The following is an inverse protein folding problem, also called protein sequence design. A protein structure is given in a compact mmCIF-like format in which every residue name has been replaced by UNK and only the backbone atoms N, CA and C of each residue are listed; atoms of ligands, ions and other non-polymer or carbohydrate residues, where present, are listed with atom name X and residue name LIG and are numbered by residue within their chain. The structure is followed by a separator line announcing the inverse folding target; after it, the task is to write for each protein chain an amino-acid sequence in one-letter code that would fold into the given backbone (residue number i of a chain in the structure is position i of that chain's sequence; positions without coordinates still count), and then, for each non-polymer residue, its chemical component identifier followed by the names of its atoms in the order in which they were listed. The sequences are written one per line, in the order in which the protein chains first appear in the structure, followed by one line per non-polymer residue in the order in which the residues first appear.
data_IF_845332417017
#
_entry.id   IF_845332417017
#
_cell.length_a   1.000
_cell.length_b   1.000
_cell.length_c   1.000
_cell.angle_alpha   90.00
_cell.angle_beta   90.00
_cell.angle_gamma   90.00
#
_symmetry.space_group_name_H-M   'P 1'
#
loop_
_entity.id
_entity.type
_entity.pdbx_description
1 polymer ?
#
# COMPACT_ATOMS: atom_id res chain seq x y z
N UNK A 1 -44.59 -1.14 -48.47
CA UNK A 1 -45.43 0.07 -48.51
C UNK A 1 -44.74 1.05 -47.46
N UNK A 2 -43.62 1.68 -48.49
CA UNK A 2 -44.15 3.25 -48.63
C UNK A 2 -44.38 4.31 -47.22
N UNK A 3 -43.22 5.05 -47.02
CA UNK A 3 -43.70 5.77 -46.01
C UNK A 3 -44.36 6.69 -46.51
N UNK A 4 -45.18 7.93 -45.76
CA UNK A 4 -44.71 8.95 -46.13
C UNK A 4 -44.22 10.08 -44.82
N UNK A 5 -43.15 10.93 -44.95
CA UNK A 5 -42.86 11.94 -44.22
C UNK A 5 -44.02 12.91 -43.90
N UNK A 6 -44.25 13.73 -43.25
CA UNK A 6 -44.93 15.08 -43.00
C UNK A 6 -44.34 15.79 -42.12
N UNK A 7 -43.61 16.75 -42.52
CA UNK A 7 -43.25 17.75 -42.12
C UNK A 7 -43.75 18.47 -41.39
N UNK A 8 -43.43 20.20 -40.84
CA UNK A 8 -43.55 21.42 -40.45
C UNK A 8 -44.52 21.64 -39.39
N UNK A 9 -43.87 22.18 -38.22
CA UNK A 9 -43.90 23.90 -38.54
C UNK A 9 -43.16 24.49 -37.04
N UNK A 10 -42.59 25.06 -37.13
CA UNK A 10 -41.80 26.25 -35.69
C UNK A 10 -43.22 26.98 -34.85
N UNK A 11 -42.79 26.78 -33.55
CA UNK A 11 -43.19 28.17 -32.81
C UNK A 11 -42.74 27.96 -32.06
N UNK A 12 -41.44 28.40 -31.39
CA UNK A 12 -40.49 29.32 -30.52
C UNK A 12 -41.51 30.03 -30.08
N UNK A 13 -42.05 30.02 -28.63
CA UNK A 13 -42.40 30.71 -27.51
C UNK A 13 -41.63 31.03 -26.70
N UNK A 14 -41.02 32.11 -26.58
CA UNK A 14 -39.90 32.70 -25.94
C UNK A 14 -40.73 33.35 -24.77
N UNK A 15 -40.72 32.32 -23.58
CA UNK A 15 -41.26 33.38 -22.29
C UNK A 15 -39.84 33.46 -21.50
N UNK A 16 -39.48 34.99 -21.39
CA UNK A 16 -38.73 35.71 -20.78
C UNK A 16 -38.90 34.93 -19.11
N UNK A 17 -37.59 34.68 -18.45
CA UNK A 17 -37.35 35.10 -17.34
C UNK A 17 -35.56 35.82 -17.14
N UNK A 18 -36.15 37.19 -16.89
CA UNK A 18 -34.42 38.25 -16.88
C UNK A 18 -34.69 37.72 -15.24
N UNK A 19 -33.38 37.71 -15.13
CA UNK A 19 -32.31 38.36 -14.00
C UNK A 19 -30.87 38.32 -14.49
N UNK A 20 -30.66 39.54 -14.61
CA UNK A 20 -29.54 40.61 -15.04
C UNK A 20 -29.58 40.59 -13.38
N UNK A 21 -28.13 40.21 -12.61
CA UNK A 21 -27.24 40.94 -11.90
C UNK A 21 -25.97 41.09 -12.40
N UNK A 22 -24.92 41.99 -12.52
CA UNK A 22 -23.90 42.01 -13.15
C UNK A 22 -22.91 42.44 -11.85
N UNK A 23 -21.70 41.74 -12.05
CA UNK A 23 -20.63 41.80 -11.93
C UNK A 23 -20.45 42.94 -10.23
N UNK A 24 -19.22 41.95 -9.41
CA UNK A 24 -17.70 42.82 -9.48
C UNK A 24 -16.95 42.25 -9.32
N UNK A 25 -15.97 42.54 -10.08
CA UNK A 25 -14.72 41.68 -10.11
C UNK A 25 -13.67 42.25 -8.81
N UNK A 26 -12.71 41.33 -8.28
CA UNK A 26 -12.02 41.47 -6.86
C UNK A 26 -11.21 40.28 -6.45
N UNK A 27 -10.56 39.38 -6.87
CA UNK A 27 -9.32 39.24 -6.93
C UNK A 27 -8.74 38.35 -5.41
N UNK A 28 -8.14 37.42 -5.44
CA UNK A 28 -7.27 36.38 -4.90
C UNK A 28 -7.04 37.53 -3.17
N UNK A 29 -6.85 35.58 -2.83
CA UNK A 29 -5.98 35.18 -1.42
C UNK A 29 -5.84 33.95 -1.62
N UNK A 30 -4.92 33.28 -1.97
CA UNK A 30 -4.00 31.86 -1.52
C UNK A 30 -3.58 32.01 -0.21
N UNK A 31 -3.66 31.25 0.32
CA UNK A 31 -2.32 30.18 0.86
C UNK A 31 -3.12 29.09 1.86
N UNK A 32 -2.63 28.18 2.07
CA UNK A 32 -2.41 26.55 2.77
C UNK A 32 -3.64 26.10 3.74
N UNK A 33 -3.35 24.70 3.77
CA UNK A 33 -2.52 23.41 3.88
C UNK A 33 -3.12 22.48 3.31
N UNK A 34 -2.84 21.28 2.57
CA UNK A 34 -2.63 20.01 2.50
C UNK A 34 -3.56 19.10 1.72
N UNK A 35 -3.72 18.91 0.79
CA UNK A 35 -4.33 18.39 -0.07
C UNK A 35 -3.88 17.86 -1.63
N UNK A 36 -3.32 16.12 -1.94
CA UNK A 36 -2.92 16.33 -3.02
C UNK A 36 -3.95 16.10 -4.00
N UNK A 37 -3.68 16.72 -5.23
CA UNK A 37 -4.82 17.45 -5.79
C UNK A 37 -5.23 17.01 -7.33
N UNK A 38 -6.71 16.95 -7.53
CA UNK A 38 -7.11 16.59 -8.49
C UNK A 38 -6.92 17.29 -9.93
N UNK A 39 -5.71 18.35 -10.02
CA UNK A 39 -5.16 19.01 -10.60
C UNK A 39 -4.11 18.35 -11.90
N UNK A 40 -3.13 17.38 -11.29
CA UNK A 40 -2.81 16.86 -12.07
C UNK A 40 -3.04 15.66 -13.35
N UNK A 41 -4.38 14.64 -12.90
CA UNK A 41 -4.75 14.15 -13.69
C UNK A 41 -5.39 15.34 -14.96
N UNK A 42 -5.92 16.50 -14.20
CA UNK A 42 -6.87 17.19 -15.18
C UNK A 42 -5.95 18.49 -16.32
N UNK A 43 -4.92 18.26 -15.43
CA UNK A 43 -3.28 19.40 -16.60
C UNK A 43 -2.98 17.62 -17.70
N UNK A 44 -2.88 16.77 -17.15
CA UNK A 44 -2.58 15.75 -18.25
C UNK A 44 -3.37 15.65 -19.45
N UNK A 45 -4.93 15.68 -18.57
CA UNK A 45 -5.70 15.43 -19.34
C UNK A 45 -5.72 16.17 -21.13
N UNK A 46 -5.70 17.95 -20.46
CA UNK A 46 -5.75 18.42 -21.13
C UNK A 46 -4.40 19.10 -22.26
N UNK A 47 -3.52 18.54 -21.11
CA UNK A 47 -2.34 18.53 -22.26
C UNK A 47 -2.44 17.71 -23.89
N UNK A 48 -3.16 16.35 -23.16
CA UNK A 48 -3.20 15.37 -24.01
C UNK A 48 -4.57 15.35 -24.69
N UNK A 49 -5.34 16.73 -24.72
CA UNK A 49 -6.54 16.93 -25.57
C UNK A 49 -7.77 16.13 -25.59
N UNK A 50 -7.44 15.09 -24.47
CA UNK A 50 -8.74 14.15 -23.73
C UNK A 50 -9.13 14.74 -22.73
N UNK A 51 -10.33 13.93 -22.75
CA UNK A 51 -11.41 14.34 -20.97
C UNK A 51 -10.28 13.34 -19.81
N UNK A 52 -10.82 13.88 -18.62
CA UNK A 52 -10.01 13.32 -17.31
C UNK A 52 -10.62 11.46 -17.58
N UNK A 53 -11.60 11.37 -17.64
CA UNK A 53 -12.33 9.99 -17.82
C UNK A 53 -11.70 9.53 -18.85
N UNK A 54 -11.22 9.74 -19.90
CA UNK A 54 -10.56 9.22 -21.32
C UNK A 54 -9.36 8.83 -20.90
N UNK A 55 -8.54 10.09 -20.16
CA UNK A 55 -7.38 9.92 -19.64
C UNK A 55 -7.00 8.34 -18.87
N UNK A 56 -8.28 8.67 -17.45
CA UNK A 56 -8.46 7.62 -16.52
C UNK A 56 -8.76 5.94 -17.11
N UNK A 57 -9.60 6.28 -18.10
CA UNK A 57 -10.16 4.97 -18.62
C UNK A 57 -9.09 4.31 -19.67
N UNK A 58 -8.25 5.22 -20.45
CA UNK A 58 -6.85 4.38 -20.98
C UNK A 58 -5.92 4.08 -19.91
N UNK A 59 -5.72 5.05 -18.77
CA UNK A 59 -4.92 4.68 -17.80
C UNK A 59 -5.10 3.08 -17.34
N UNK A 60 -6.02 2.68 -16.82
CA UNK A 60 -6.59 1.79 -15.98
C UNK A 60 -6.44 1.28 -14.73
N UNK A 61 -6.72 0.59 -14.19
CA UNK A 61 -6.36 0.31 -12.74
C UNK A 61 -5.22 0.44 -12.60
N UNK A 62 -4.34 1.23 -11.28
CA UNK A 62 -3.11 1.15 -10.83
C UNK A 62 -2.64 0.00 -10.61
N UNK A 63 -1.60 -0.07 -10.68
CA UNK A 63 -0.54 0.75 -11.72
C UNK A 63 -1.39 1.06 -12.72
N UNK A 64 -1.11 2.07 -13.97
CA UNK A 64 -1.29 2.19 -15.08
C UNK A 64 -0.58 1.51 -16.42
N UNK A 65 -0.92 0.86 -17.03
CA UNK A 65 -0.64 0.93 -18.05
C UNK A 65 -0.24 1.12 -19.15
N UNK A 66 0.99 2.00 -18.70
CA UNK A 66 1.42 3.25 -19.82
C UNK A 66 1.58 3.10 -21.15
N UNK A 67 2.19 1.51 -21.49
CA UNK A 67 2.14 1.09 -22.46
C UNK A 67 0.83 1.00 -23.59
N UNK A 68 -0.26 0.24 -23.03
CA UNK A 68 -1.43 -0.03 -23.24
C UNK A 68 -2.03 1.45 -23.23
N UNK A 69 -2.02 2.21 -22.19
CA UNK A 69 -2.78 3.69 -22.51
C UNK A 69 -2.21 4.07 -23.57
N UNK A 70 -1.13 4.65 -24.29
CA UNK A 70 -0.34 5.17 -24.90
C UNK A 70 -0.98 4.81 -26.34
N UNK A 71 -0.75 3.41 -25.89
CA UNK A 71 -1.55 2.84 -27.74
C UNK A 71 -3.04 3.30 -27.34
N UNK A 72 -3.57 3.32 -26.09
CA UNK A 72 -5.42 3.27 -26.39
C UNK A 72 -5.37 5.21 -26.88
N UNK A 73 -4.75 6.02 -26.35
CA UNK A 73 -4.95 7.08 -26.62
C UNK A 73 -4.39 7.80 -27.82
N UNK A 74 -3.66 6.98 -29.10
CA UNK A 74 -2.99 7.51 -30.10
C UNK A 74 -1.62 8.30 -29.79
N UNK A 75 -1.23 7.97 -28.85
CA UNK A 75 0.10 9.03 -28.10
C UNK A 75 1.28 8.14 -28.19
N UNK A 76 3.07 8.97 -27.99
CA UNK A 76 4.08 7.98 -27.37
C UNK A 76 3.92 7.78 -25.66
N UNK A 77 4.30 6.46 -25.57
CA UNK A 77 4.69 6.36 -23.70
C UNK A 77 5.50 7.57 -23.25
N UNK A 78 6.19 8.60 -23.93
CA UNK A 78 6.80 9.49 -23.55
C UNK A 78 5.70 11.10 -23.44
N UNK A 79 5.02 11.06 -24.47
CA UNK A 79 4.22 11.93 -24.10
C UNK A 79 3.36 11.72 -23.46
N UNK A 80 2.73 10.50 -23.00
CA UNK A 80 1.70 10.08 -21.82
C UNK A 80 2.35 10.33 -20.22
N UNK A 81 4.24 9.89 -20.68
CA UNK A 81 4.62 10.20 -19.39
C UNK A 81 4.77 11.55 -18.55
N UNK A 82 5.38 12.93 -19.91
CA UNK A 82 5.05 13.97 -19.75
C UNK A 82 4.17 14.94 -19.53
N UNK A 83 2.88 14.28 -19.93
CA UNK A 83 1.65 14.99 -19.27
C UNK A 83 1.25 14.81 -18.11
N UNK A 84 1.56 13.25 -17.42
CA UNK A 84 1.98 12.81 -16.06
C UNK A 84 2.76 13.33 -15.14
N UNK A 85 3.40 14.63 -15.66
CA UNK A 85 4.64 14.69 -15.17
C UNK A 85 5.89 13.78 -14.34
N UNK A 86 5.76 12.62 -15.67
CA UNK A 86 6.89 11.59 -15.22
C UNK A 86 8.21 11.79 -16.36
N UNK A 87 9.19 11.92 -15.58
CA UNK A 87 9.94 12.58 -16.52
C UNK A 87 10.30 11.05 -17.27
N UNK A 88 11.51 11.45 -18.54
CA UNK A 88 11.24 10.45 -20.11
C UNK A 88 11.84 9.34 -19.75
N UNK A 89 11.75 7.82 -19.98
CA UNK A 89 12.94 7.18 -19.03
C UNK A 89 14.04 7.58 -20.33
N UNK A 90 15.21 7.60 -19.36
CA UNK A 90 16.85 8.14 -19.76
C UNK A 90 17.34 6.66 -19.94
N UNK A 91 18.19 6.95 -21.81
CA UNK A 91 18.54 5.99 -22.01
C UNK A 91 19.95 5.27 -20.91
N UNK A 92 19.86 3.91 -20.63
CA UNK A 92 20.15 2.98 -19.90
C UNK A 92 21.85 3.46 -19.33
N UNK A 93 21.87 4.38 -18.48
CA UNK A 93 23.38 4.45 -17.43
C UNK A 93 24.03 3.09 -17.06
N UNK A 94 24.33 2.58 -17.52
CA UNK A 94 25.38 1.75 -17.00
C UNK A 94 25.75 2.45 -15.78
N UNK A 95 25.69 1.35 -14.45
CA UNK A 95 26.21 1.97 -13.04
C UNK A 95 27.64 1.71 -13.26
N UNK A 96 28.25 2.64 -12.82
CA UNK A 96 29.87 2.85 -12.45
C UNK A 96 29.63 1.85 -11.35
N UNK A 97 30.41 1.14 -11.22
CA UNK A 97 31.02 0.22 -10.11
C UNK A 97 31.76 1.31 -9.27
N UNK A 98 31.37 0.72 -8.28
CA UNK A 98 31.41 1.62 -6.54
C UNK A 98 33.26 1.18 -6.86
N UNK A 99 34.14 2.02 -6.82
CA UNK A 99 35.85 2.09 -7.09
C UNK A 99 36.82 3.25 -7.72
N UNK A 100 36.19 4.31 -6.70
CA UNK A 100 37.20 4.88 -7.33
C UNK A 100 36.66 6.62 -6.20
N UNK A 101 38.04 7.39 -5.64
CA UNK A 101 38.00 8.01 -4.55
C UNK A 101 37.92 9.02 -5.20
N UNK A 102 37.08 10.59 -5.07
CA UNK A 102 36.64 11.26 -6.38
C UNK A 102 38.17 12.47 -5.75
N UNK A 103 37.96 13.11 -6.78
CA UNK A 103 39.18 14.41 -7.35
C UNK A 103 39.09 15.31 -6.51
N UNK A 104 40.41 15.63 -6.15
CA UNK A 104 40.74 16.60 -5.23
C UNK A 104 40.83 18.03 -5.64
N UNK A 105 39.84 18.77 -4.96
CA UNK A 105 40.08 20.30 -4.76
C UNK A 105 41.10 20.43 -4.30
N UNK A 106 41.37 22.38 -4.41
CA UNK A 106 42.68 22.29 -4.39
C UNK A 106 43.07 22.52 -2.58
N UNK A 107 44.01 22.61 -2.04
CA UNK A 107 44.41 22.56 -1.09
C UNK A 107 44.29 23.71 0.53
N UNK A 108 43.69 22.80 1.34
CA UNK A 108 43.98 24.11 2.26
C UNK A 108 43.95 22.93 3.78
N UNK A 109 45.05 23.46 4.50
CA UNK A 109 46.15 22.55 5.16
C UNK A 109 45.42 21.63 6.14
N UNK A 110 46.05 20.98 6.74
CA UNK A 110 45.37 19.61 7.83
C UNK A 110 46.12 19.84 8.97
N UNK A 111 45.69 20.40 10.30
CA UNK A 111 46.64 19.12 11.74
C UNK A 111 45.70 17.86 12.10
N UNK A 112 46.52 16.78 11.75
CA UNK A 112 46.02 15.36 12.46
C UNK A 112 45.94 15.75 13.86
N UNK A 113 45.68 14.48 14.19
CA UNK A 113 44.29 13.88 15.26
C UNK A 113 44.23 13.91 16.29
N UNK A 114 43.41 14.30 17.71
CA UNK A 114 43.59 13.99 18.59
C UNK A 114 42.09 13.76 19.42
N UNK A 115 41.29 12.91 20.24
CA UNK A 115 40.47 12.48 21.53
C UNK A 115 39.25 12.65 20.20
N UNK A 116 38.71 11.17 21.32
CA UNK A 116 36.97 11.22 20.91
C UNK A 116 36.12 12.55 21.55
N UNK A 117 34.84 12.85 20.82
CA UNK A 117 34.36 14.08 21.28
C UNK A 117 33.74 13.43 22.60
N UNK A 118 33.31 14.16 23.92
CA UNK A 118 32.93 14.03 24.64
C UNK A 118 31.33 13.67 24.50
N UNK A 119 31.26 12.32 25.48
CA UNK A 119 29.80 11.76 25.84
C UNK A 119 28.98 12.72 26.58
N UNK A 120 28.22 13.65 25.95
CA UNK A 120 26.71 13.70 26.36
C UNK A 120 26.40 13.21 27.19
N UNK A 121 25.45 13.52 28.60
CA UNK A 121 24.51 13.23 28.84
C UNK A 121 23.38 12.03 28.48
N UNK A 122 23.94 11.06 28.61
CA UNK A 122 22.67 9.83 28.40
C UNK A 122 21.52 10.51 28.61
N UNK A 123 20.19 10.45 28.13
CA UNK A 123 18.78 10.90 28.27
C UNK A 123 18.68 9.80 27.49
N UNK A 124 17.98 8.60 28.51
CA UNK A 124 16.95 7.42 27.53
C UNK A 124 17.68 6.29 26.39
N UNK A 125 17.68 5.22 26.63
CA UNK A 125 18.13 4.36 26.24
C UNK A 125 16.79 4.64 24.49
N UNK A 126 17.91 4.59 23.78
CA UNK A 126 17.44 4.18 22.41
C UNK A 126 16.03 2.67 22.18
N UNK A 127 15.43 3.30 22.28
CA UNK A 127 14.22 2.12 22.10
C UNK A 127 14.61 1.23 20.98
N UNK A 128 14.81 0.09 21.60
CA UNK A 128 15.12 -0.68 20.24
C UNK A 128 14.28 -0.68 19.08
N UNK A 129 14.18 -0.48 17.81
CA UNK A 129 13.85 -0.57 16.65
C UNK A 129 13.34 -2.26 16.82
N UNK A 130 12.14 -2.79 17.18
CA UNK A 130 11.86 -4.09 16.82
C UNK A 130 11.16 -4.31 15.74
N UNK A 131 11.43 -3.29 14.54
CA UNK A 131 11.01 -3.57 13.07
C UNK A 131 12.47 -3.61 12.39
N UNK A 132 13.32 -3.02 12.78
CA UNK A 132 15.12 -3.35 12.40
C UNK A 132 14.90 -4.72 11.71
N UNK A 133 15.54 -4.89 10.81
CA UNK A 133 16.22 -6.04 9.95
C UNK A 133 17.28 -6.40 10.02
N UNK A 134 18.19 -7.37 10.41
CA UNK A 134 19.87 -7.57 10.31
C UNK A 134 19.83 -8.53 9.37
N UNK A 135 20.71 -8.32 8.37
CA UNK A 135 21.12 -9.40 7.62
C UNK A 135 22.24 -10.43 8.44
N UNK A 136 21.59 -11.30 8.12
CA UNK A 136 22.19 -12.94 8.74
C UNK A 136 23.31 -13.48 7.60
N UNK A 137 23.80 -14.21 7.91
CA UNK A 137 24.58 -15.39 7.53
C UNK A 137 24.69 -15.71 5.99
N UNK A 138 23.10 -16.30 6.22
CA UNK A 138 22.85 -16.37 4.45
C UNK A 138 21.76 -15.73 3.94
N UNK A 139 22.71 -14.49 4.42
CA UNK A 139 21.99 -13.31 3.39
C UNK A 139 20.27 -12.57 3.30
N UNK A 140 19.84 -13.19 4.09
CA UNK A 140 18.21 -12.52 4.59
C UNK A 140 18.21 -11.41 5.26
N UNK A 141 17.01 -10.95 5.22
CA UNK A 141 17.01 -9.74 6.25
C UNK A 141 15.89 -10.21 7.43
N UNK A 142 16.58 -10.31 8.66
CA UNK A 142 15.62 -11.61 9.55
C UNK A 142 15.25 -10.22 10.70
N UNK A 143 14.23 -10.19 11.05
CA UNK A 143 13.64 -8.60 12.05
C UNK A 143 14.01 -9.12 13.36
N UNK A 144 13.81 -8.41 14.27
CA UNK A 144 14.60 -7.75 15.52
C UNK A 144 13.74 -8.28 16.62
N UNK A 145 12.15 -8.54 15.88
CA UNK A 145 11.41 -8.70 17.00
C UNK A 145 10.67 -9.94 17.10
N UNK A 146 9.27 -10.00 17.85
CA UNK A 146 8.73 -11.60 18.06
C UNK A 146 8.12 -11.98 16.76
N UNK A 147 8.17 -13.36 16.40
CA UNK A 147 6.96 -14.27 15.71
C UNK A 147 6.45 -14.33 16.58
N UNK A 148 4.51 -13.67 15.90
CA UNK A 148 3.84 -14.52 16.55
C UNK A 148 3.80 -16.27 16.62
N UNK A 149 3.36 -16.39 18.16
CA UNK A 149 3.32 -17.94 18.73
C UNK A 149 2.26 -18.87 18.08
N UNK A 150 1.28 -18.18 17.72
CA UNK A 150 0.24 -18.85 17.05
C UNK A 150 -0.20 -18.16 15.77
N UNK A 151 -1.22 -18.83 14.63
CA UNK A 151 -1.60 -18.44 13.28
C UNK A 151 -2.43 -19.60 12.94
N UNK A 152 -3.54 -19.11 11.85
CA UNK A 152 -3.94 -19.60 10.66
C UNK A 152 -3.48 -20.60 10.29
N UNK A 153 -4.03 -22.13 10.25
CA UNK A 153 -3.48 -23.02 8.91
C UNK A 153 -4.46 -22.13 7.95
N UNK A 154 -3.71 -21.92 6.65
CA UNK A 154 -4.68 -21.31 5.37
C UNK A 154 -5.73 -22.74 4.74
N UNK A 155 -6.66 -22.06 4.13
CA UNK A 155 -7.51 -22.94 3.87
C UNK A 155 -8.17 -23.69 4.57
N UNK A 156 -7.98 -23.97 6.14
CA UNK A 156 -8.59 -24.59 7.43
C UNK A 156 -9.19 -23.72 8.08
N UNK A 157 -9.98 -24.23 9.31
CA UNK A 157 -10.34 -23.27 10.37
C UNK A 157 -9.43 -24.11 11.63
N UNK A 158 -7.86 -24.40 11.34
CA UNK A 158 -7.33 -24.67 12.42
C UNK A 158 -6.37 -23.67 13.06
N UNK A 159 -6.06 -22.79 13.84
CA UNK A 159 -4.89 -22.15 14.80
C UNK A 159 -4.01 -23.37 15.50
N UNK A 160 -2.67 -23.02 14.90
CA UNK A 160 -2.10 -24.21 15.17
C UNK A 160 -0.87 -22.81 16.37
N UNK A 161 0.42 -23.45 16.84
CA UNK A 161 1.37 -23.16 17.15
C UNK A 161 2.52 -23.29 16.35
N UNK A 162 3.53 -22.51 16.81
CA UNK A 162 4.74 -22.63 15.74
C UNK A 162 5.45 -23.82 15.38
N UNK A 163 4.82 -25.19 16.40
CA UNK A 163 5.26 -26.16 16.03
C UNK A 163 4.07 -27.30 14.87
N UNK A 164 3.27 -26.35 14.69
CA UNK A 164 2.35 -26.46 14.07
C UNK A 164 1.54 -27.78 14.53
N UNK A 165 1.36 -27.73 16.08
CA UNK A 165 0.19 -28.55 16.81
C UNK A 165 -1.33 -27.68 16.48
N UNK A 166 -1.97 -28.60 16.51
CA UNK A 166 -3.82 -27.80 16.81
C UNK A 166 -3.64 -27.38 18.11
N UNK A 167 -3.83 -26.01 18.34
CA UNK A 167 -5.01 -25.69 19.36
C UNK A 167 -6.05 -25.40 19.14
N UNK A 168 -7.00 -24.97 19.22
CA UNK A 168 -8.70 -24.45 18.89
C UNK A 168 -8.69 -24.13 17.24
N UNK A 169 -10.21 -24.13 17.10
CA UNK A 169 -10.35 -23.53 15.80
C UNK A 169 -10.10 -21.91 15.79
N UNK A 170 -10.57 -21.32 14.60
CA UNK A 170 -10.66 -19.82 14.55
C UNK A 170 -11.55 -18.98 14.76
N UNK A 171 -12.64 -19.77 15.20
CA UNK A 171 -13.92 -19.74 15.48
C UNK A 171 -14.12 -19.40 16.93
N UNK A 172 -13.25 -20.16 17.45
CA UNK A 172 -13.02 -19.70 19.14
C UNK A 172 -11.19 -18.80 19.22
N UNK A 173 -11.29 -18.40 18.43
CA UNK A 173 -10.07 -17.47 18.19
C UNK A 173 -10.20 -15.27 18.32
N UNK A 174 -9.35 -14.98 19.33
CA UNK A 174 -9.38 -13.61 19.43
C UNK A 174 -7.97 -13.14 19.43
N UNK A 175 -7.59 -12.20 18.65
CA UNK A 175 -6.40 -11.28 18.44
C UNK A 175 -6.48 -11.20 19.53
N UNK A 176 -5.35 -11.07 20.53
CA UNK A 176 -4.61 -10.49 21.56
C UNK A 176 -3.53 -9.74 21.86
N UNK A 177 -2.96 -8.67 22.77
CA UNK A 177 -1.78 -7.73 23.05
C UNK A 177 -1.22 -8.57 24.05
N UNK A 178 0.07 -8.45 23.67
CA UNK A 178 1.35 -9.42 24.57
C UNK A 178 0.59 -8.89 26.44
N UNK A 179 -0.81 -8.71 26.77
CA UNK A 179 -1.26 -8.84 28.06
C UNK A 179 -1.94 -9.02 28.19
N UNK A 180 -2.19 -10.12 27.01
CA UNK A 180 -3.65 -10.61 26.92
C UNK A 180 -5.04 -9.95 26.72
N UNK A 181 -4.75 -8.31 26.75
CA UNK A 181 -5.87 -7.87 26.33
C UNK A 181 -6.32 -8.23 24.82
N UNK A 182 -7.43 -8.36 24.81
CA UNK A 182 -8.49 -8.16 23.11
C UNK A 182 -8.48 -7.32 22.61
N UNK A 183 -7.53 -7.55 21.34
CA UNK A 183 -7.30 -6.57 20.24
C UNK A 183 -8.95 -5.75 19.97
N UNK A 184 -9.17 -4.53 19.90
CA UNK A 184 -10.31 -3.65 19.36
C UNK A 184 -10.22 -3.80 17.90
N UNK A 185 -11.26 -4.42 17.20
CA UNK A 185 -11.48 -4.30 15.56
C UNK A 185 -11.30 -2.42 15.24
N UNK A 186 -10.27 -2.51 14.39
CA UNK A 186 -9.54 -1.36 13.88
C UNK A 186 -8.63 -1.51 12.80
N UNK A 187 -8.49 -0.62 11.68
CA UNK A 187 -6.94 -0.79 10.79
C UNK A 187 -6.04 -1.14 11.08
N UNK A 188 -5.60 -1.00 12.86
CA UNK A 188 -3.96 -1.49 13.16
C UNK A 188 -3.50 -2.68 12.51
N UNK A 189 -2.36 -2.67 11.94
CA UNK A 189 -1.56 -4.13 11.60
C UNK A 189 -0.90 -4.77 12.49
N UNK A 190 -1.01 -6.00 12.52
CA UNK A 190 -0.39 -6.85 13.34
C UNK A 190 0.77 -6.46 13.62
N UNK A 191 0.94 -6.12 15.94
CA UNK A 191 2.18 -5.60 15.75
C UNK A 191 2.89 -6.84 16.81
N UNK A 192 4.50 -6.14 17.53
CA UNK A 192 4.86 -7.13 17.80
C UNK A 192 4.15 -7.34 19.11
N UNK A 193 4.25 -8.90 19.49
CA UNK A 193 3.91 -9.19 20.49
C UNK A 193 2.11 -9.15 20.94
N UNK A 194 1.19 -9.40 19.87
CA UNK A 194 -0.19 -9.78 19.18
C UNK A 194 -0.12 -11.04 19.33
N UNK A 195 -0.96 -11.64 19.64
CA UNK A 195 -1.24 -13.08 19.57
C UNK A 195 -2.31 -13.55 19.58
N UNK A 196 -3.22 -14.65 18.81
CA UNK A 196 -4.42 -15.55 18.88
C UNK A 196 -4.49 -16.26 20.30
N UNK A 197 -5.77 -15.75 21.16
CA UNK A 197 -5.73 -16.67 22.53
C UNK A 197 -7.46 -17.64 22.07
N UNK A 198 -7.34 -18.28 22.60
CA UNK A 198 -8.92 -19.00 22.96
C UNK A 198 -9.66 -18.17 23.62
N UNK A 199 -10.76 -17.89 22.48
CA UNK A 199 -12.28 -16.99 23.20
C UNK A 199 -13.41 -17.37 22.95
N UNK A 200 -14.91 -17.09 23.93
CA UNK A 200 -15.58 -16.57 22.84
C UNK A 200 -16.16 -15.27 21.99
N UNK A 201 -16.35 -15.66 20.96
CA UNK A 201 -16.65 -14.80 19.90
C UNK A 201 -18.83 -14.90 20.22
N UNK A 202 -19.08 -15.04 21.30
CA UNK A 202 -20.52 -15.25 21.14
C UNK A 202 -20.71 -13.41 21.75
N UNK A 203 -21.80 -12.58 21.12
CA UNK A 203 -22.07 -11.48 20.95
C UNK A 203 -21.01 -10.50 20.46
N UNK A 204 -19.88 -10.66 19.76
CA UNK A 204 -19.06 -10.05 18.62
C UNK A 204 -20.16 -9.94 17.48
N UNK A 205 -20.40 -8.46 17.00
CA UNK A 205 -20.35 -8.16 15.49
C UNK A 205 -19.98 -8.71 14.54
N UNK A 206 -20.37 -9.10 13.18
CA UNK A 206 -20.02 -9.63 12.06
C UNK A 206 -18.20 -9.12 11.51
N UNK A 207 -17.84 -7.72 11.86
CA UNK A 207 -16.80 -6.88 11.85
C UNK A 207 -15.97 -7.55 12.93
N UNK A 208 -16.17 -7.47 13.72
CA UNK A 208 -15.74 -8.01 14.91
C UNK A 208 -14.70 -9.63 14.48
N UNK A 209 -15.33 -10.29 14.56
CA UNK A 209 -15.56 -11.94 14.03
C UNK A 209 -14.10 -11.37 12.57
N UNK A 210 -14.66 -10.70 12.23
CA UNK A 210 -13.96 -10.72 10.85
C UNK A 210 -12.00 -10.04 10.83
N UNK A 211 -12.51 -8.56 11.75
CA UNK A 211 -11.20 -8.50 12.04
C UNK A 211 -10.34 -9.72 12.91
N UNK A 212 -10.61 -10.55 13.99
CA UNK A 212 -9.59 -11.32 14.50
C UNK A 212 -9.59 -12.47 13.49
N UNK A 213 -10.61 -12.88 12.18
CA UNK A 213 -9.78 -14.40 11.19
C UNK A 213 -8.90 -13.39 10.27
N UNK A 214 -8.92 -12.37 9.94
CA UNK A 214 -7.92 -11.17 9.71
C UNK A 214 -6.83 -11.30 9.97
N UNK A 215 -6.46 -10.90 11.38
CA UNK A 215 -5.27 -11.19 12.02
C UNK A 215 -4.84 -12.60 12.11
N UNK A 216 -6.09 -13.77 12.12
CA UNK A 216 -5.23 -14.98 12.23
C UNK A 216 -4.79 -15.41 11.01
N UNK A 217 -5.22 -14.66 9.74
CA UNK A 217 -4.23 -15.14 8.59
C UNK A 217 -3.17 -14.08 8.06
N UNK A 218 -3.08 -12.89 8.89
CA UNK A 218 -1.88 -12.48 8.66
C UNK A 218 -0.89 -12.49 9.25
N UNK A 219 -0.80 -13.07 10.63
CA UNK A 219 0.21 -13.22 11.97
C UNK A 219 1.20 -14.47 11.06
N UNK A 220 0.55 -15.49 10.23
CA UNK A 220 1.23 -16.50 9.80
C UNK A 220 1.95 -15.80 8.45
N UNK A 221 1.51 -14.76 7.77
CA UNK A 221 2.05 -13.75 6.47
C UNK A 221 3.29 -13.31 7.23
N UNK A 222 3.13 -12.87 7.73
CA UNK A 222 4.40 -12.02 8.96
C UNK A 222 5.60 -12.60 9.63
N UNK A 223 5.01 -13.99 10.39
CA UNK A 223 6.11 -14.81 10.65
C UNK A 223 6.95 -15.10 8.97
N UNK A 224 6.40 -15.51 8.45
CA UNK A 224 7.10 -16.13 6.90
C UNK A 224 7.83 -14.73 6.28
N UNK A 225 7.33 -13.71 6.87
CA UNK A 225 8.59 -12.60 5.52
C UNK A 225 9.23 -12.37 6.54
N UNK A 226 9.17 -12.19 7.85
CA UNK A 226 10.05 -11.55 9.16
C UNK A 226 10.95 -12.63 9.50
N UNK A 227 10.84 -13.64 9.40
CA UNK A 227 11.48 -14.63 10.60
C UNK A 227 11.86 -16.28 9.62
N UNK A 228 10.74 -16.52 8.95
CA UNK A 228 11.22 -17.72 8.70
C UNK A 228 11.32 -17.92 7.22
N UNK A 229 11.62 -16.32 6.27
CA UNK A 229 11.66 -16.60 5.09
C UNK A 229 13.00 -17.68 4.56
N UNK A 230 14.03 -18.11 4.68
CA UNK A 230 14.98 -18.91 4.94
C UNK A 230 14.40 -20.26 4.36
N UNK A 231 13.45 -20.40 4.93
CA UNK A 231 13.05 -21.75 4.64
C UNK A 231 11.96 -21.83 4.10
N UNK A 232 10.92 -21.12 4.08
CA UNK A 232 9.14 -21.41 3.16
C UNK A 232 9.89 -21.20 1.79
N UNK A 233 9.30 -22.36 1.38
CA UNK A 233 9.09 -22.51 0.02
C UNK A 233 8.09 -21.47 -0.58
N UNK A 234 8.20 -21.57 -2.57
CA UNK A 234 7.10 -21.20 -3.51
C UNK A 234 5.42 -21.62 -3.13
N UNK A 235 5.54 -22.62 -3.20
CA UNK A 235 4.29 -23.79 -2.37
C UNK A 235 3.76 -23.36 -1.35
N UNK A 236 4.34 -23.06 -0.28
CA UNK A 236 3.95 -22.87 1.15
C UNK A 236 3.95 -21.09 1.14
N UNK A 237 4.64 -20.28 0.55
CA UNK A 237 3.99 -19.00 0.16
C UNK A 237 2.77 -18.33 -0.39
N UNK A 238 2.49 -19.60 -1.59
CA UNK A 238 1.45 -18.82 -2.27
C UNK A 238 -0.01 -20.16 -1.41
N UNK A 239 0.06 -20.70 -0.78
CA UNK A 239 -1.21 -21.45 0.39
C UNK A 239 -1.23 -20.32 1.22
N UNK A 240 -0.03 -19.74 1.70
CA UNK A 240 -0.11 -18.69 3.24
C UNK A 240 -1.03 -17.37 2.65
N UNK A 241 -0.99 -17.12 0.95
CA UNK A 241 -1.30 -16.19 0.42
C UNK A 241 -2.97 -16.26 0.07
N UNK A 242 -3.10 -17.05 0.32
CA UNK A 242 -4.38 -17.80 -0.89
C UNK A 242 -5.38 -16.76 -0.24
N UNK A 243 -5.84 -16.76 0.61
CA UNK A 243 -7.07 -15.24 1.39
C UNK A 243 -6.98 -13.77 0.43
N UNK A 244 -5.54 -13.56 0.15
CA UNK A 244 -5.33 -12.33 -0.56
C UNK A 244 -4.98 -12.04 -1.83
N UNK A 245 -4.61 -13.79 -2.28
CA UNK A 245 -5.12 -13.92 -3.87
C UNK A 245 -6.56 -14.64 -4.56
N UNK A 246 -7.34 -14.57 -3.38
CA UNK A 246 -8.91 -15.22 -3.59
C UNK A 246 -8.94 -13.37 -3.80
N UNK A 247 -8.99 -12.51 -3.74
CA UNK A 247 -9.30 -11.25 -3.63
C UNK A 247 -9.37 -10.48 -4.24
N UNK A 248 -7.52 -10.52 -5.09
CA UNK A 248 -6.93 -9.97 -5.58
C UNK A 248 -6.00 -8.56 -4.94
N UNK A 249 -5.60 -9.18 -3.90
CA UNK A 249 -4.73 -8.40 -2.80
C UNK A 249 -3.49 -8.13 -2.75
N UNK A 250 -3.16 -7.35 -3.63
CA UNK A 250 -1.68 -6.73 -3.64
C UNK A 250 -1.20 -7.94 -4.75
N UNK A 251 -1.80 -7.98 -6.30
CA UNK A 251 -1.39 -8.54 -7.37
C UNK A 251 0.33 -8.41 -7.67
N UNK A 252 0.44 -7.21 -7.77
CA UNK A 252 1.76 -6.11 -8.37
C UNK A 252 2.32 -5.91 -7.93
N UNK A 253 3.66 -5.91 -8.59
CA UNK A 253 4.77 -5.00 -8.18
C UNK A 253 5.07 -4.27 -8.68
N UNK A 254 5.32 -3.08 -8.73
CA UNK A 254 6.17 -1.83 -8.88
C UNK A 254 6.86 -1.49 -8.31
N UNK A 255 8.94 -1.13 -8.98
CA UNK A 255 9.61 -0.75 -8.28
C UNK A 255 10.50 0.68 -9.12
N UNK A 256 9.70 1.24 -10.22
CA UNK A 256 10.34 1.66 -11.03
C UNK A 256 10.31 3.28 -10.87
N UNK A 257 9.80 3.52 -9.87
CA UNK A 257 9.05 4.66 -9.38
C UNK A 257 10.54 5.41 -8.89
N UNK A 258 10.29 7.02 -9.21
CA UNK A 258 11.25 7.75 -9.08
C UNK A 258 11.28 7.93 -7.27
N UNK A 259 11.21 7.70 -6.89
CA UNK A 259 11.10 7.98 -4.58
C UNK A 259 10.53 6.78 -4.20
N UNK A 260 11.15 6.10 -2.88
CA UNK A 260 10.43 4.79 -2.41
C UNK A 260 8.96 4.91 -2.38
N UNK A 261 8.51 5.90 -2.29
CA UNK A 261 6.88 5.95 -1.89
C UNK A 261 6.18 5.70 -2.99
N UNK A 262 6.40 5.85 -4.29
CA UNK A 262 6.27 5.11 -5.86
C UNK A 262 6.17 3.61 -5.80
N UNK A 263 7.41 2.97 -5.05
CA UNK A 263 7.50 1.60 -5.40
C UNK A 263 6.91 0.95 -4.31
N UNK A 264 6.15 0.00 -4.85
CA UNK A 264 5.05 -0.85 -4.08
C UNK A 264 5.82 -2.43 -4.06
N UNK A 265 5.37 -3.43 -3.42
CA UNK A 265 5.14 -4.88 -3.62
C UNK A 265 4.10 -5.61 -3.43
N UNK A 266 3.87 -6.58 -4.46
CA UNK A 266 2.64 -7.19 -4.32
C UNK A 266 2.97 -8.70 -3.82
N UNK A 267 1.99 -9.80 -4.01
CA UNK A 267 2.62 -10.89 -2.85
C UNK A 267 3.65 -11.52 -3.55
N UNK A 268 3.84 -11.52 -4.70
CA UNK A 268 5.08 -12.45 -5.35
C UNK A 268 6.78 -11.47 -5.32
N UNK A 269 6.52 -10.55 -5.40
CA UNK A 269 7.30 -9.34 -5.47
C UNK A 269 8.25 -8.97 -3.75
N UNK A 270 6.95 -8.64 -2.89
CA UNK A 270 7.52 -8.83 -1.49
C UNK A 270 8.40 -10.30 -1.34
N UNK A 271 7.54 -11.51 -1.00
CA UNK A 271 8.19 -13.03 -1.42
C UNK A 271 9.69 -12.88 -2.14
N UNK A 272 10.17 -12.69 -3.17
CA UNK A 272 11.34 -12.18 -4.11
C UNK A 272 12.66 -11.23 -3.41
N UNK A 273 12.06 -10.01 -2.65
CA UNK A 273 12.64 -9.01 -2.53
C UNK A 273 12.99 -9.76 -0.78
N UNK A 274 12.46 -10.71 0.00
CA UNK A 274 12.52 -11.05 1.29
C UNK A 274 13.74 -12.11 1.18
N UNK A 275 13.51 -13.24 -0.10
CA UNK A 275 14.08 -14.04 -0.55
C UNK A 275 15.11 -13.64 -0.80
N UNK A 276 15.67 -12.49 -1.44
CA UNK A 276 17.05 -11.81 -1.84
C UNK A 276 16.77 -10.90 -1.59
N UNK A 277 17.27 -10.14 -0.39
CA UNK A 277 17.43 -8.66 -0.02
C UNK A 277 18.70 -7.79 -0.91
N UNK A 278 19.39 -8.64 -1.24
CA UNK A 278 20.64 -8.06 -1.63
C UNK A 278 21.34 -6.91 -0.67
N UNK A 279 21.61 -7.72 0.49
CA UNK A 279 22.29 -6.75 1.51
C UNK A 279 21.42 -5.47 1.90
N UNK A 280 20.41 -5.08 1.33
CA UNK A 280 19.68 -3.96 1.80
C UNK A 280 18.56 -4.61 3.14
N UNK A 281 18.65 -3.35 4.18
CA UNK A 281 17.46 -3.32 4.26
C UNK A 281 16.19 -3.16 3.83
N UNK A 282 15.15 -4.45 4.29
CA UNK A 282 13.85 -4.28 3.68
C UNK A 282 12.75 -4.20 4.69
N UNK A 283 13.12 -3.42 5.59
CA UNK A 283 12.04 -3.20 6.28
C UNK A 283 10.63 -2.33 6.36
N UNK A 284 10.95 -1.26 5.86
CA UNK A 284 9.73 -0.44 5.07
C UNK A 284 9.03 -1.75 3.94
N UNK A 285 9.51 -2.27 3.01
CA UNK A 285 8.93 -3.12 1.91
C UNK A 285 8.23 -3.71 2.57
N UNK A 286 8.75 -4.56 3.63
CA UNK A 286 7.81 -5.82 4.01
C UNK A 286 6.51 -5.54 4.97
N UNK A 287 7.19 -3.97 5.64
CA UNK A 287 5.65 -3.39 6.81
C UNK A 287 4.93 -2.73 5.81
N UNK A 288 5.21 -2.04 4.92
CA UNK A 288 4.44 -1.29 4.06
C UNK A 288 3.23 -2.73 2.93
N UNK A 289 3.74 -4.09 2.93
CA UNK A 289 2.85 -4.96 2.53
C UNK A 289 2.24 -5.49 3.33
N UNK A 290 2.41 -5.44 4.81
CA UNK A 290 1.95 -6.38 5.90
C UNK A 290 0.71 -5.25 5.71
N UNK A 291 0.90 -3.94 6.39
CA UNK A 291 0.28 -3.29 6.55
C UNK A 291 -0.84 -3.31 5.47
N UNK A 292 -0.99 -3.07 4.22
CA UNK A 292 -1.57 -2.69 3.14
C UNK A 292 -2.12 -3.72 2.74
N UNK A 293 -1.91 -4.99 3.28
CA UNK A 293 -2.54 -6.64 2.98
C UNK A 293 -3.57 -6.56 3.77
N UNK A 294 -3.36 -6.14 4.94
CA UNK A 294 -4.03 -6.30 6.18
C UNK A 294 -5.21 -5.43 6.15
N UNK A 295 -5.26 -4.17 5.21
CA UNK A 295 -5.84 -3.27 5.77
C UNK A 295 -7.03 -3.90 4.64
N UNK A 296 -6.22 -3.67 3.27
CA UNK A 296 -6.65 -4.11 1.94
C UNK A 296 -7.90 -5.86 2.87
N UNK A 297 -7.84 -6.55 3.09
CA UNK A 297 -8.37 -7.47 3.55
C UNK A 297 -9.74 -7.06 4.24
N UNK A 298 -8.95 -6.48 5.20
CA UNK A 298 -10.47 -5.93 6.17
C UNK A 298 -11.58 -4.71 5.66
N UNK A 299 -10.85 -4.57 4.30
CA UNK A 299 -11.77 -3.68 3.39
C UNK A 299 -12.75 -4.61 2.50
N UNK A 300 -12.36 -6.00 2.27
CA UNK A 300 -13.20 -6.92 1.02
C UNK A 300 -14.39 -7.66 2.56
N UNK A 301 -13.64 -7.85 3.69
CA UNK A 301 -14.68 -8.90 5.26
C UNK A 301 -15.31 -8.24 5.82
N UNK A 302 -15.31 -6.92 5.82
CA UNK A 302 -16.32 -5.99 7.05
C UNK A 302 -17.08 -5.38 6.21
N UNK A 303 -17.89 -4.39 6.89
CA UNK A 303 -19.32 -3.36 6.27
C UNK A 303 -18.57 -2.30 5.92
N UNK A 304 -19.64 -1.51 5.18
CA UNK A 304 -19.00 -0.34 4.40
C UNK A 304 -19.23 0.63 5.85
N UNK A 305 -19.94 0.72 7.12
CA UNK A 305 -19.49 0.91 8.28
C UNK A 305 -18.36 0.88 8.50
N UNK A 306 -17.87 -0.53 9.12
CA UNK A 306 -16.74 -0.66 9.49
C UNK A 306 -15.17 0.07 8.40
N UNK A 307 -15.56 0.24 6.75
CA UNK A 307 -14.65 0.52 6.28
C UNK A 307 -14.65 1.99 6.46
N UNK A 308 -15.76 3.03 6.56
CA UNK A 308 -15.66 4.11 7.30
C UNK A 308 -14.63 4.61 8.33
N UNK A 309 -14.93 3.44 9.20
CA UNK A 309 -14.27 3.60 10.81
C UNK A 309 -12.35 3.41 10.13
N UNK A 310 -12.37 2.57 9.00
CA UNK A 310 -11.16 2.60 8.85
C UNK A 310 -9.92 3.55 8.16
N UNK A 311 -10.90 4.42 7.36
CA UNK A 311 -10.50 5.90 6.40
C UNK A 311 -10.67 6.89 7.71
N UNK A 312 -11.41 6.94 8.76
CA UNK A 312 -11.25 8.43 9.78
C UNK A 312 -10.29 7.59 10.75
N UNK A 313 -9.92 6.65 11.07
CA UNK A 313 -8.79 6.44 11.37
C UNK A 313 -7.74 5.85 11.16
N UNK A 314 -7.31 6.48 9.44
CA UNK A 314 -5.93 6.09 8.87
C UNK A 314 -4.96 7.05 8.93
N UNK A 315 -4.14 6.87 9.44
CA UNK A 315 -2.99 8.21 9.80
C UNK A 315 -2.42 9.13 9.37
N UNK A 316 -2.47 8.43 7.87
CA UNK A 316 -2.15 9.02 6.73
C UNK A 316 -3.51 10.03 5.81
N UNK A 317 -4.87 9.54 6.70
CA UNK A 317 -5.88 10.57 6.52
C UNK A 317 -6.58 9.76 4.96
N UNK A 318 -6.57 9.22 4.46
CA UNK A 318 -6.78 8.77 2.66
C UNK A 318 -7.37 7.28 3.25
N UNK A 319 -8.19 7.23 1.89
CA UNK A 319 -9.23 6.32 2.20
C UNK A 319 -8.23 4.46 1.90
N UNK A 320 -8.09 3.59 2.48
CA UNK A 320 -7.31 2.62 2.01
C UNK A 320 -8.53 1.56 1.01
N UNK A 321 -9.35 1.58 1.30
CA UNK A 321 -10.55 0.84 0.58
C UNK A 321 -10.54 1.30 -0.70
N UNK A 322 -10.83 2.89 -1.16
CA UNK A 322 -10.98 3.46 -2.24
C UNK A 322 -9.67 3.31 -3.17
N UNK A 323 -8.18 3.32 -2.16
CA UNK A 323 -6.89 3.50 -2.83
C UNK A 323 -6.75 1.91 -3.23
N UNK A 324 -7.13 1.10 -2.37
CA UNK A 324 -6.76 -0.02 -3.06
C UNK A 324 -8.08 -0.63 -4.28
N UNK A 325 -8.86 -0.09 -4.51
CA UNK A 325 -9.89 -0.10 -5.72
C UNK A 325 -10.94 -0.73 -5.17
N UNK A 326 -11.38 -1.19 -3.73
CA UNK A 326 -12.36 -2.33 -3.54
C UNK A 326 -13.49 -2.04 -4.02
N UNK A 327 -14.25 -2.29 -5.62
CA UNK A 327 -15.17 -2.08 -6.21
C UNK A 327 -16.41 -3.29 -5.53
N UNK A 328 -15.91 -4.30 -5.49
CA UNK A 328 -16.38 -6.01 -4.75
C UNK A 328 -15.88 -6.64 -4.11
N UNK A 329 -16.36 -6.18 -2.62
CA UNK A 329 -16.37 -7.11 -1.66
C UNK A 329 -16.52 -8.50 -1.53
N UNK A 330 -15.45 -9.02 -1.03
CA UNK A 330 -15.44 -11.13 -1.28
C UNK A 330 -15.38 -11.21 0.50
N UNK A 331 -16.62 -11.07 0.87
CA UNK A 331 -16.50 -11.98 2.47
C UNK A 331 -15.74 -13.66 2.70
N UNK A 332 -16.03 -13.71 3.85
CA UNK A 332 -15.50 -14.90 3.86
C UNK A 332 -16.18 -16.40 3.84
#
# INVERSE_FOLDING_TARGET
MKQPIVGLFIAIVVLGLVACDTNSEGRIGEDGIGHKDPGVMKAAAKQLGVSVEVLRDALGPPPPDIKAAAQKLGVSESQLNQALGRPPEGPDRERPAPGGPPPKGPDRERPAPGGPPPKGPDKGGRIEDRYACVIGPNGYCIFTGRPHETGLKQGSDEVLDLDGNFLYSVNEAVAASSSGEILKATGRPAFDGDDLIKSSQVGMTGDEKAFHKVMAIMFPIRNALMYDIATVTQSEWDELVKDLAKRAIKETTYTDGVTPRDNYYGRQGVFGLAKNPKGKDIHHEVMRFLEEAGLYLLCHVTSDEFNQILKDTHPEGHDPCEDARIITKIPF
#
